data_IF_703678853658
#
_entry.id   IF_703678853658
#
_cell.length_a   1.000
_cell.length_b   1.000
_cell.length_c   1.000
_cell.angle_alpha   90.00
_cell.angle_beta   90.00
_cell.angle_gamma   90.00
#
_symmetry.space_group_name_H-M   'P 1'
#
loop_
_entity.id
_entity.type
_entity.pdbx_description
1 polymer ?
#
# COMPACT_ATOMS: atom_id res chain seq x y z
N UNK A 1 -5.45 24.45 -67.15
CA UNK A 1 -6.50 24.63 -65.84
C UNK A 1 -6.97 22.78 -65.47
N UNK A 2 -6.78 22.31 -64.32
CA UNK A 2 -6.29 22.76 -63.15
C UNK A 2 -6.37 21.59 -62.05
N UNK A 3 -5.45 21.36 -61.24
CA UNK A 3 -4.58 20.14 -60.78
C UNK A 3 -5.63 20.32 -59.46
N UNK A 4 -6.48 19.55 -58.69
CA UNK A 4 -7.42 19.75 -57.58
C UNK A 4 -6.32 18.64 -56.80
N UNK A 5 -5.71 19.41 -55.77
CA UNK A 5 -4.98 19.18 -54.59
C UNK A 5 -5.92 18.45 -53.65
N UNK A 6 -6.17 17.47 -53.17
CA UNK A 6 -7.41 16.85 -51.79
C UNK A 6 -6.57 16.91 -51.20
N UNK A 7 -5.93 17.83 -49.93
CA UNK A 7 -5.16 17.81 -48.64
C UNK A 7 -6.20 16.58 -47.50
N UNK A 8 -5.58 15.67 -47.28
CA UNK A 8 -6.49 14.54 -46.62
C UNK A 8 -5.60 15.12 -44.90
N UNK A 9 -6.60 15.83 -44.22
CA UNK A 9 -6.58 16.27 -42.88
C UNK A 9 -5.90 15.03 -42.04
N UNK A 10 -5.24 14.45 -41.54
CA UNK A 10 -4.85 13.43 -40.68
C UNK A 10 -5.32 14.14 -38.73
N UNK A 11 -6.13 13.24 -38.70
CA UNK A 11 -6.84 13.17 -36.94
C UNK A 11 -6.18 12.68 -35.92
N UNK A 12 -4.72 12.80 -35.35
CA UNK A 12 -4.20 11.86 -34.57
C UNK A 12 -5.55 11.92 -33.21
N UNK A 13 -5.90 11.06 -33.13
CA UNK A 13 -6.72 11.16 -31.74
C UNK A 13 -5.54 10.40 -30.75
N UNK A 14 -5.51 11.38 -30.01
CA UNK A 14 -5.16 11.01 -28.32
C UNK A 14 -6.00 10.31 -27.99
N UNK A 15 -5.67 8.99 -27.89
CA UNK A 15 -6.56 7.79 -26.82
C UNK A 15 -5.78 8.62 -25.37
N UNK A 16 -6.54 9.26 -24.50
CA UNK A 16 -6.06 9.09 -22.84
C UNK A 16 -6.20 8.18 -22.57
N UNK A 17 -5.48 7.00 -22.42
CA UNK A 17 -5.81 6.20 -21.34
C UNK A 17 -6.11 6.35 -20.08
N UNK A 18 -7.34 6.21 -19.21
CA UNK A 18 -7.86 6.69 -17.97
C UNK A 18 -7.25 5.71 -17.42
N UNK A 19 -5.91 5.94 -16.49
CA UNK A 19 -5.09 5.00 -15.11
C UNK A 19 -6.47 5.29 -14.54
N UNK A 20 -7.11 3.77 -14.24
CA UNK A 20 -7.94 3.22 -12.88
C UNK A 20 -7.16 3.64 -11.76
N UNK A 21 -7.43 4.86 -10.86
CA UNK A 21 -6.68 5.10 -9.93
C UNK A 21 -7.25 4.24 -9.23
N UNK A 22 -6.36 3.44 -8.30
CA UNK A 22 -6.22 1.97 -7.65
C UNK A 22 -6.61 2.87 -6.10
N UNK A 23 -7.36 1.94 -5.44
CA UNK A 23 -8.02 2.90 -4.07
C UNK A 23 -7.91 0.85 -3.21
N UNK A 24 -7.11 1.69 -1.72
CA UNK A 24 -7.09 0.83 -1.04
C UNK A 24 -8.22 0.74 -0.01
N UNK A 25 -8.98 -0.44 0.17
CA UNK A 25 -10.06 -0.38 1.24
C UNK A 25 -9.41 -0.39 2.36
N UNK A 26 -9.89 0.12 3.58
CA UNK A 26 -9.60 -0.17 5.07
C UNK A 26 -10.86 -0.71 5.86
N UNK A 27 -11.05 -2.20 5.84
CA UNK A 27 -12.11 -2.50 6.56
C UNK A 27 -11.96 -3.25 7.76
N UNK A 28 -13.34 -4.31 8.44
CA UNK A 28 -13.26 -5.08 9.33
C UNK A 28 -13.42 -4.60 10.55
N UNK A 29 -12.62 -5.27 11.68
CA UNK A 29 -13.16 -4.07 12.87
C UNK A 29 -12.29 -3.09 13.34
N UNK A 30 -12.62 -1.99 12.89
CA UNK A 30 -12.33 -0.41 12.41
C UNK A 30 -13.73 0.18 13.08
N UNK A 31 -13.41 1.41 13.35
CA UNK A 31 -14.80 2.16 13.25
C UNK A 31 -15.12 3.36 12.97
N UNK A 32 -13.97 4.23 11.39
CA UNK A 32 -13.98 4.22 10.60
C UNK A 32 -13.69 4.10 9.21
N UNK A 33 -14.54 3.25 8.99
CA UNK A 33 -13.99 2.35 7.46
C UNK A 33 -13.20 3.19 5.84
N UNK A 34 -12.27 3.02 5.36
CA UNK A 34 -11.88 4.06 4.89
C UNK A 34 -11.76 3.46 3.08
N UNK A 35 -11.88 4.60 2.29
CA UNK A 35 -11.18 4.02 0.78
C UNK A 35 -10.16 5.19 0.49
N UNK A 36 -9.34 4.51 0.35
CA UNK A 36 -8.17 5.92 0.46
C UNK A 36 -7.32 5.59 -1.36
N UNK A 37 -7.90 6.70 -2.01
CA UNK A 37 -6.60 6.93 -3.45
C UNK A 37 -5.14 7.42 -2.95
N UNK A 38 -4.49 7.40 -4.52
CA UNK A 38 -3.04 8.73 -3.79
C UNK A 38 -3.43 9.48 -3.85
N UNK A 39 -4.21 10.24 -4.03
CA UNK A 39 -4.46 11.95 -3.44
C UNK A 39 -4.73 11.68 -2.08
N UNK A 40 -5.28 10.36 -1.20
CA UNK A 40 -5.27 10.35 0.23
C UNK A 40 -3.55 9.87 0.85
N UNK A 41 -3.50 8.99 0.40
CA UNK A 41 -2.53 8.76 0.55
C UNK A 41 -1.17 9.22 0.90
N UNK A 42 -0.84 10.39 0.11
CA UNK A 42 0.10 11.44 -0.43
C UNK A 42 0.12 12.66 0.67
N UNK A 43 -1.16 12.55 1.02
CA UNK A 43 -1.13 13.71 2.33
C UNK A 43 -0.88 12.95 3.74
N UNK A 44 -0.69 11.87 3.74
CA UNK A 44 -0.71 11.03 5.05
C UNK A 44 0.95 11.70 5.37
N UNK A 45 0.85 11.20 6.71
CA UNK A 45 2.58 10.99 7.33
C UNK A 45 3.20 10.24 6.71
N UNK A 46 4.45 10.56 5.72
CA UNK A 46 5.15 10.09 5.34
C UNK A 46 6.39 9.59 6.20
N UNK A 47 7.04 8.01 5.82
CA UNK A 47 8.19 8.14 6.79
C UNK A 47 9.20 7.40 4.97
N UNK A 48 10.49 6.90 5.38
CA UNK A 48 11.06 6.43 4.51
C UNK A 48 11.97 4.97 5.41
N UNK A 49 12.17 4.07 4.94
CA UNK A 49 12.55 2.45 5.11
C UNK A 49 13.66 2.13 4.28
N UNK A 50 14.96 1.45 4.74
CA UNK A 50 15.93 1.38 4.03
C UNK A 50 16.11 -0.33 3.92
N UNK A 51 15.51 -1.12 3.20
CA UNK A 51 15.06 -2.91 3.37
C UNK A 51 15.53 -3.56 2.36
N UNK A 52 16.26 -4.70 2.30
CA UNK A 52 16.75 -5.56 1.53
C UNK A 52 15.93 -5.96 0.20
N UNK A 53 16.12 -6.14 -0.89
CA UNK A 53 14.78 -6.88 -2.02
C UNK A 53 15.21 -8.05 -1.84
N UNK A 54 14.19 -8.82 -3.15
CA UNK A 54 14.45 -10.67 -2.60
C UNK A 54 16.23 -10.88 -3.31
N UNK A 55 17.01 -10.12 -4.02
CA UNK A 55 18.45 -10.16 -4.28
C UNK A 55 19.44 -10.01 -3.04
N UNK A 56 18.51 -9.55 -1.97
CA UNK A 56 19.39 -8.93 -1.16
C UNK A 56 20.26 -7.49 -1.01
N UNK A 57 19.49 -6.67 -2.11
CA UNK A 57 20.15 -5.59 -2.54
C UNK A 57 19.12 -4.33 -1.48
N UNK A 58 20.47 -3.17 -0.99
CA UNK A 58 19.34 -2.17 -0.14
C UNK A 58 18.33 -1.14 -0.92
N UNK A 59 17.69 -1.10 -0.67
CA UNK A 59 16.77 0.04 -1.06
C UNK A 59 15.72 0.96 -0.04
N UNK A 60 16.03 2.54 -0.64
CA UNK A 60 15.25 2.98 0.08
C UNK A 60 13.75 3.11 -0.52
N UNK A 61 12.68 2.88 0.61
CA UNK A 61 11.41 2.98 0.62
C UNK A 61 10.83 4.12 0.98
N UNK A 62 9.74 4.61 0.56
CA UNK A 62 8.71 6.05 1.04
C UNK A 62 7.35 5.66 0.94
N UNK A 63 6.63 5.73 2.23
CA UNK A 63 5.39 5.34 2.21
C UNK A 63 5.07 6.53 3.68
N UNK A 64 3.91 5.40 3.82
CA UNK A 64 2.61 5.61 4.86
C UNK A 64 2.80 4.32 5.79
N UNK A 65 3.45 4.63 7.19
CA UNK A 65 3.09 3.60 8.13
C UNK A 65 2.28 3.04 8.29
N UNK A 66 1.77 1.55 8.22
CA UNK A 66 1.00 0.99 7.92
C UNK A 66 0.13 1.25 9.23
N UNK A 67 1.05 1.76 10.45
CA UNK A 67 0.05 2.15 12.02
C UNK A 67 -0.94 3.25 11.61
N UNK A 68 -0.06 4.54 10.78
CA UNK A 68 -1.04 5.55 10.58
C UNK A 68 -2.15 5.28 9.42
N UNK A 69 -2.67 4.37 8.74
CA UNK A 69 -3.66 4.15 7.83
C UNK A 69 -4.42 3.41 9.18
N UNK A 70 -3.74 2.64 9.86
CA UNK A 70 -4.96 1.99 11.22
C UNK A 70 -5.23 2.89 12.21
N UNK A 71 -4.49 3.92 12.31
CA UNK A 71 -5.23 5.28 13.56
C UNK A 71 -6.35 5.80 12.74
N UNK A 72 -5.93 6.21 11.47
CA UNK A 72 -7.33 6.88 10.81
C UNK A 72 -8.08 6.47 10.96
N UNK A 73 -8.32 4.86 10.41
CA UNK A 73 -9.12 3.52 10.78
C UNK A 73 -9.70 3.15 12.18
N UNK A 74 -9.42 4.25 13.25
CA UNK A 74 -9.93 3.85 14.44
C UNK A 74 -9.73 2.70 14.84
N UNK A 75 -8.60 1.77 14.54
CA UNK A 75 -8.31 0.27 14.98
C UNK A 75 -7.46 0.50 16.45
N UNK A 76 -7.73 -0.31 17.02
CA UNK A 76 -7.05 -0.67 18.90
C UNK A 76 -5.95 -0.81 18.35
N UNK A 77 -4.85 0.14 19.20
CA UNK A 77 -3.73 0.05 18.92
C UNK A 77 -3.46 0.85 20.90
N UNK A 78 -1.85 0.86 20.89
CA UNK A 78 -1.26 1.26 21.98
C UNK A 78 -1.78 0.50 23.37
N UNK A 79 -2.24 1.55 24.20
CA UNK A 79 -2.16 1.17 25.69
C UNK A 79 -3.63 -0.21 25.60
N UNK A 80 -4.43 0.36 24.37
CA UNK A 80 -5.67 -0.73 24.52
C UNK A 80 -5.85 -1.79 23.61
N UNK A 81 -4.75 -2.08 22.93
CA UNK A 81 -4.05 -3.23 22.82
C UNK A 81 -3.69 -3.92 23.73
N UNK A 82 -4.50 -5.29 24.51
CA UNK A 82 -4.37 -5.99 25.59
C UNK A 82 -5.46 -6.71 25.20
N UNK A 83 -5.34 -7.80 26.16
CA UNK A 83 -6.52 -8.58 26.67
C UNK A 83 -6.67 -8.94 24.94
N UNK A 84 -7.98 -9.62 25.04
CA UNK A 84 -8.88 -10.18 24.23
C UNK A 84 -8.47 -9.58 22.12
N UNK A 85 -8.28 -7.99 22.25
CA UNK A 85 -7.54 -7.41 21.66
C UNK A 85 -6.15 -7.96 20.99
N UNK A 86 -5.27 -8.52 21.90
CA UNK A 86 -4.09 -9.01 21.30
C UNK A 86 -4.35 -10.23 20.50
N UNK A 87 -5.47 -10.43 20.24
CA UNK A 87 -5.54 -11.93 18.98
C UNK A 87 -6.02 -10.99 17.65
N UNK A 88 -6.19 -9.85 17.51
CA UNK A 88 -6.51 -8.84 16.24
C UNK A 88 -5.25 -8.94 15.36
N UNK A 89 -5.49 -9.05 14.11
CA UNK A 89 -4.66 -8.80 13.17
C UNK A 89 -4.91 -7.82 11.94
N UNK A 90 -3.84 -7.63 11.25
CA UNK A 90 -4.37 -7.15 10.08
C UNK A 90 -4.04 -8.20 8.65
N UNK A 91 -4.92 -8.38 7.51
CA UNK A 91 -5.16 -9.44 6.79
C UNK A 91 -4.80 -8.13 5.53
N UNK A 92 -3.84 -8.36 4.88
CA UNK A 92 -3.64 -7.92 3.49
C UNK A 92 -3.56 -8.01 2.22
N UNK A 93 -4.17 -8.00 1.32
CA UNK A 93 -4.63 -8.41 -0.01
C UNK A 93 -4.47 -7.50 -1.14
N UNK A 94 -3.79 -8.43 -1.89
CA UNK A 94 -3.23 -7.61 -3.51
C UNK A 94 -4.26 -8.19 -4.50
N UNK A 95 -4.44 -7.34 -5.80
CA UNK A 95 -4.95 -7.45 -6.83
C UNK A 95 -5.35 -8.43 -7.57
N UNK A 96 -4.40 -9.36 -7.25
CA UNK A 96 -4.30 -11.43 -7.73
C UNK A 96 -4.79 -11.91 -6.71
N UNK A 97 -5.14 -11.63 -5.88
CA UNK A 97 -5.61 -12.66 -4.72
C UNK A 97 -4.73 -12.72 -3.95
N UNK A 98 -3.54 -12.57 -3.55
CA UNK A 98 -2.46 -13.03 -3.00
C UNK A 98 -2.87 -12.15 -1.58
N UNK A 99 -2.69 -12.86 -0.23
CA UNK A 99 -2.74 -12.44 1.19
C UNK A 99 -2.09 -12.92 2.00
N UNK A 100 -1.68 -12.03 2.92
CA UNK A 100 -0.59 -12.02 3.59
C UNK A 100 -1.22 -11.22 5.44
N UNK A 101 -0.38 -11.77 6.21
CA UNK A 101 -1.07 -11.34 7.91
C UNK A 101 -0.10 -10.72 8.54
N UNK A 102 -0.05 -9.91 9.22
CA UNK A 102 0.37 -9.40 10.74
C UNK A 102 -0.31 -9.05 11.71
N UNK A 103 0.10 -9.49 13.02
CA UNK A 103 0.07 -9.22 14.21
C UNK A 103 -0.41 -7.43 14.37
N UNK A 104 -1.23 -6.99 14.87
CA UNK A 104 -1.79 -5.28 15.40
C UNK A 104 -0.16 -4.73 16.18
N UNK A 105 0.41 -6.27 17.20
CA UNK A 105 1.50 -5.79 17.70
C UNK A 105 2.42 -5.61 16.88
N UNK A 106 2.66 -6.59 15.65
CA UNK A 106 3.95 -6.16 14.51
C UNK A 106 4.33 -4.96 14.02
N UNK A 107 2.83 -3.83 14.13
CA UNK A 107 3.17 -2.92 13.41
C UNK A 107 2.84 -1.05 14.16
N UNK A 108 2.38 -1.85 15.69
CA UNK A 108 2.31 -0.86 16.80
C UNK A 108 3.43 -0.57 17.60
N UNK A 109 3.93 1.37 17.66
CA UNK A 109 5.31 1.31 18.35
C UNK A 109 5.21 1.32 19.52
N UNK A 110 4.16 1.21 20.41
CA UNK A 110 4.25 0.43 21.69
C UNK A 110 4.75 -0.87 21.91
N UNK A 111 5.09 -1.42 20.94
CA UNK A 111 5.56 -2.71 20.72
C UNK A 111 6.72 -3.28 19.94
N UNK A 112 7.33 -2.51 19.27
CA UNK A 112 8.26 -2.75 18.18
C UNK A 112 8.78 -1.13 17.64
N UNK A 113 10.53 -0.95 17.39
CA UNK A 113 10.79 0.24 16.59
C UNK A 113 10.39 -0.34 15.51
N UNK A 114 10.13 -1.40 14.73
CA UNK A 114 9.88 -1.54 13.34
C UNK A 114 8.97 -0.85 12.50
N UNK A 115 8.94 0.06 11.61
CA UNK A 115 8.41 0.42 10.86
C UNK A 115 7.66 -0.47 10.01
N UNK A 116 6.53 -0.75 9.90
CA UNK A 116 6.32 -1.26 8.60
C UNK A 116 5.23 -0.49 7.81
N UNK A 117 5.36 0.19 6.19
CA UNK A 117 5.22 0.90 5.84
C UNK A 117 4.38 0.31 3.97
N UNK A 118 3.62 1.30 4.16
CA UNK A 118 2.38 1.12 2.33
C UNK A 118 3.54 1.78 1.52
N UNK A 119 4.58 1.31 0.72
CA UNK A 119 4.92 2.12 -0.16
C UNK A 119 4.43 2.36 -1.14
N UNK A 120 4.74 3.32 -1.58
CA UNK A 120 4.21 3.96 -3.17
C UNK A 120 5.34 4.53 -4.04
N UNK A 121 6.70 4.35 -3.53
CA UNK A 121 8.38 4.51 -4.21
C UNK A 121 9.16 3.92 -3.44
N UNK A 122 10.33 3.72 -4.83
CA UNK A 122 11.66 3.09 -4.40
C UNK A 122 12.32 4.59 -4.46
N UNK A 123 13.88 4.18 -3.42
CA UNK A 123 14.58 5.11 -4.23
C UNK A 123 14.21 6.34 -5.18
N UNK A 124 12.89 7.27 -4.47
CA UNK A 124 12.78 8.45 -4.98
C UNK A 124 11.64 8.56 -6.11
N UNK A 125 11.46 7.20 -6.82
CA UNK A 125 11.25 6.71 -7.83
C UNK A 125 9.80 6.00 -7.47
N UNK A 126 9.07 6.24 -8.80
CA UNK A 126 7.48 5.47 -8.46
C UNK A 126 8.30 3.98 -8.15
N UNK A 127 7.46 2.91 -7.75
CA UNK A 127 7.64 1.74 -7.35
C UNK A 127 7.45 0.95 -8.87
N UNK A 128 8.18 0.10 -9.32
CA UNK A 128 8.34 -0.74 -10.95
C UNK A 128 7.01 -1.20 -10.86
N UNK A 129 6.53 -1.39 -12.32
CA UNK A 129 5.64 -1.96 -12.82
C UNK A 129 5.22 -3.28 -12.38
N UNK A 130 4.26 -3.57 -12.36
CA UNK A 130 3.71 -4.82 -11.79
C UNK A 130 4.76 -4.97 -9.76
N UNK A 131 4.61 -4.06 -9.50
CA UNK A 131 5.02 -4.01 -8.16
C UNK A 131 4.53 -2.99 -7.33
N UNK A 132 3.76 -1.80 -8.45
CA UNK A 132 3.28 -0.71 -7.55
C UNK A 132 1.80 -0.83 -8.18
N UNK A 133 0.66 0.65 -7.69
CA UNK A 133 1.24 1.55 -7.26
C UNK A 133 1.34 1.47 -5.63
N UNK A 134 1.19 0.30 -4.68
CA UNK A 134 1.48 0.38 -3.65
C UNK A 134 1.36 -0.92 -3.09
N UNK A 135 2.78 -0.88 -2.33
CA UNK A 135 3.67 -2.41 -1.80
C UNK A 135 3.37 -1.93 -0.34
N UNK A 136 3.32 -3.01 0.53
CA UNK A 136 4.13 -3.45 1.77
C UNK A 136 5.77 -3.59 1.95
N UNK A 137 6.14 -2.92 2.69
CA UNK A 137 7.81 -2.92 2.53
C UNK A 137 8.06 -3.72 4.41
N UNK A 138 8.52 -4.70 4.99
CA UNK A 138 8.80 -4.95 6.29
C UNK A 138 10.17 -4.82 6.52
N UNK A 139 10.66 -4.09 6.30
CA UNK A 139 12.20 -3.65 6.94
C UNK A 139 12.69 -5.20 8.04
N UNK A 140 14.01 -5.41 7.52
CA UNK A 140 14.65 -6.72 8.47
C UNK A 140 14.02 -8.31 7.88
N UNK A 141 13.33 -8.36 7.42
CA UNK A 141 12.95 -9.58 7.09
C UNK A 141 14.11 -10.25 5.79
N UNK A 142 14.38 -10.99 6.16
CA UNK A 142 15.40 -11.72 5.42
C UNK A 142 14.83 -11.94 4.08
N UNK A 143 13.94 -12.87 4.04
CA UNK A 143 12.78 -13.14 2.75
C UNK A 143 11.68 -12.53 2.64
N UNK A 144 11.36 -11.33 1.74
CA UNK A 144 10.29 -10.48 1.86
C UNK A 144 9.02 -11.19 0.85
N UNK A 145 8.76 -12.44 1.37
CA UNK A 145 7.44 -13.06 1.46
C UNK A 145 6.35 -12.20 1.65
N UNK A 146 6.52 -11.24 2.73
CA UNK A 146 4.98 -10.70 3.10
C UNK A 146 4.88 -9.45 2.29
N UNK A 147 6.03 -8.82 1.52
CA UNK A 147 5.78 -7.21 0.97
C UNK A 147 5.24 -7.63 -0.29
N UNK A 148 3.81 -7.45 0.07
CA UNK A 148 2.88 -7.81 -0.78
C UNK A 148 2.70 -6.26 -1.86
N UNK A 149 2.61 -6.72 -2.73
CA UNK A 149 2.62 -6.00 -4.14
C UNK A 149 0.94 -5.38 -4.34
N UNK A 150 0.60 -4.50 -4.98
CA UNK A 150 -0.71 -4.15 -5.75
C UNK A 150 -1.72 -4.27 -5.30
N UNK A 151 -1.59 -3.73 -3.55
CA UNK A 151 -2.55 -3.64 -2.00
C UNK A 151 -3.62 -2.76 -2.32
N UNK A 152 -4.53 -3.78 -2.60
CA UNK A 152 -6.26 -3.65 -2.56
C UNK A 152 -7.40 -3.53 -1.23
N UNK A 153 -6.82 -4.29 -0.41
CA UNK A 153 -7.39 -4.59 0.71
C UNK A 153 -6.70 -4.64 1.79
N UNK A 154 -7.10 -3.81 3.22
CA UNK A 154 -6.57 -4.22 4.70
C UNK A 154 -7.84 -4.30 5.40
N UNK A 155 -7.75 -5.75 6.13
CA UNK A 155 -8.84 -6.11 6.81
C UNK A 155 -8.32 -6.39 7.93
N UNK A 156 -9.27 -5.50 9.22
CA UNK A 156 -8.77 -6.45 10.64
C UNK A 156 -9.70 -7.29 10.88
N UNK A 157 -9.40 -7.87 11.57
CA UNK A 157 -10.36 -9.06 12.30
C UNK A 157 -9.93 -9.62 13.59
N UNK A 158 -10.36 -10.31 14.44
CA UNK A 158 -9.84 -11.23 15.27
C UNK A 158 -9.11 -12.68 14.73
N UNK A 159 -8.03 -13.38 15.02
CA UNK A 159 -7.74 -15.02 15.27
C UNK A 159 -9.08 -15.49 15.56
N UNK A 160 -10.03 -15.88 15.19
CA UNK A 160 -10.90 -16.71 15.32
C UNK A 160 -10.43 -17.80 15.90
N UNK A 161 -11.20 -18.47 17.10
CA UNK A 161 -11.23 -19.72 18.04
C UNK A 161 -12.34 -20.96 16.49
#
# INVERSE_FOLDING_TARGET
>A
MLYKLTACLLITIFAATAAFAQTISVEGEVTHPLKLGAADISKMQRTEVTAADRDGKPHRYSGVPVTTILQQAGVTLGAQLKGENMSKYLLVKSGDGYEVLFSLAELDSAFTDRVIILADQVDGQPLPDGKGPFRIVVPGEKKPARWIWEVTTMTVRFAKD
#
